data_IF_897161029817
#
_entry.id   IF_897161029817
#
_cell.length_a   1.000
_cell.length_b   1.000
_cell.length_c   1.000
_cell.angle_alpha   90.00
_cell.angle_beta   90.00
_cell.angle_gamma   90.00
#
_symmetry.space_group_name_H-M   'P 1'
#
loop_
_entity.id
_entity.type
_entity.pdbx_description
1 polymer ?
#
# COMPACT_ATOMS: atom_id res chain seq x y z
N UNK A 1 -4.01 15.92 -14.72
CA UNK A 1 -5.36 15.63 -14.01
C UNK A 1 -5.96 13.93 -14.29
N UNK A 2 -6.43 14.25 -15.44
CA UNK A 2 -6.90 12.64 -16.79
C UNK A 2 -5.55 11.44 -16.13
N UNK A 3 -4.38 11.64 -16.79
CA UNK A 3 -3.49 10.98 -16.55
C UNK A 3 -3.44 10.16 -15.04
N UNK A 4 -3.62 11.28 -14.04
CA UNK A 4 -3.70 10.57 -12.71
C UNK A 4 -4.84 9.74 -12.13
N UNK A 5 -5.99 10.61 -13.06
CA UNK A 5 -6.83 9.30 -12.81
C UNK A 5 -7.21 8.05 -13.26
N UNK A 6 -6.24 7.79 -14.38
CA UNK A 6 -6.49 6.53 -14.81
C UNK A 6 -5.50 6.25 -14.43
N UNK A 7 -4.10 6.33 -13.58
CA UNK A 7 -3.46 5.85 -12.98
C UNK A 7 -3.83 5.33 -11.93
N UNK A 8 -4.45 5.89 -11.03
CA UNK A 8 -5.30 5.59 -10.27
C UNK A 8 -6.17 4.49 -10.36
N UNK A 9 -6.98 4.51 -10.77
CA UNK A 9 -7.74 3.34 -11.80
C UNK A 9 -7.23 2.14 -11.73
N UNK A 10 -6.37 2.35 -12.40
CA UNK A 10 -5.02 1.37 -12.60
C UNK A 10 -4.94 0.07 -11.29
N UNK A 11 -3.93 0.97 -10.76
CA UNK A 11 -3.80 0.76 -9.03
C UNK A 11 -4.62 0.19 -8.60
N UNK A 12 -6.36 0.78 -8.81
CA UNK A 12 -7.21 0.06 -8.19
C UNK A 12 -7.84 -1.37 -8.57
N UNK A 13 -7.61 -1.47 -9.97
CA UNK A 13 -7.84 -2.84 -10.38
C UNK A 13 -6.56 -3.77 -10.18
N UNK A 14 -5.58 -3.42 -10.18
CA UNK A 14 -4.50 -4.35 -9.36
C UNK A 14 -4.56 -4.93 -8.04
N UNK A 15 -5.00 -3.45 -7.38
CA UNK A 15 -5.29 -3.82 -5.95
C UNK A 15 -6.72 -4.91 -5.87
N UNK A 16 -7.45 -4.69 -6.80
CA UNK A 16 -8.94 -5.83 -6.78
C UNK A 16 -8.12 -7.31 -6.47
N UNK A 17 -7.46 -7.44 -8.23
CA UNK A 17 -6.80 -8.63 -7.84
C UNK A 17 -5.88 -9.22 -7.08
N UNK A 18 -5.39 -8.40 -6.19
CA UNK A 18 -4.53 -8.84 -5.01
C UNK A 18 -5.55 -9.31 -4.18
N UNK A 19 -5.99 -8.44 -3.86
CA UNK A 19 -7.18 -8.75 -2.31
C UNK A 19 -7.63 -10.22 -2.55
N UNK A 20 -7.86 -10.53 -3.83
CA UNK A 20 -8.68 -12.20 -4.08
C UNK A 20 -7.45 -12.85 -4.14
N UNK A 21 -6.40 -12.27 -3.83
CA UNK A 21 -5.45 -13.66 -3.78
C UNK A 21 -4.78 -13.40 -1.84
N UNK A 22 -5.51 -12.77 -1.26
CA UNK A 22 -5.27 -12.04 -0.24
C UNK A 22 -4.46 -13.62 1.06
N UNK A 23 -5.38 -14.35 1.24
CA UNK A 23 -4.71 -15.57 1.64
C UNK A 23 -3.68 -16.06 0.77
N UNK A 24 -3.46 -16.08 -0.16
CA UNK A 24 -1.74 -16.19 -0.69
C UNK A 24 -0.84 -15.27 -0.28
N UNK A 25 -1.08 -14.33 -0.47
CA UNK A 25 -0.03 -13.23 0.16
C UNK A 25 -0.11 -13.54 1.55
N UNK A 26 -0.63 -13.97 2.79
CA UNK A 26 -0.47 -13.94 4.12
C UNK A 26 0.32 -15.62 3.97
N UNK A 27 0.10 -16.89 2.94
CA UNK A 27 0.99 -17.93 3.31
C UNK A 27 2.37 -17.69 2.99
N UNK A 28 2.37 -16.46 1.98
CA UNK A 28 3.98 -16.52 1.23
C UNK A 28 4.51 -15.71 2.03
N UNK A 29 4.12 -14.71 2.99
CA UNK A 29 4.48 -13.93 4.41
C UNK A 29 4.74 -15.27 5.50
N UNK A 30 4.06 -15.84 5.63
CA UNK A 30 5.04 -16.99 6.63
C UNK A 30 6.04 -17.86 6.06
N UNK A 31 5.46 -18.62 4.91
CA UNK A 31 6.58 -19.58 4.78
C UNK A 31 7.90 -18.45 4.56
N UNK A 32 7.79 -17.32 4.20
CA UNK A 32 9.35 -16.31 3.76
C UNK A 32 9.60 -15.94 5.35
N UNK A 33 8.98 -15.39 6.17
CA UNK A 33 9.29 -15.72 7.77
C UNK A 33 9.86 -16.46 8.17
N UNK A 34 9.56 -18.09 7.65
CA UNK A 34 10.08 -19.16 7.95
C UNK A 34 11.37 -19.52 8.03
N UNK A 35 11.70 -19.13 6.60
CA UNK A 35 12.45 -19.15 6.02
C UNK A 35 13.75 -18.28 6.94
N UNK A 36 13.62 -17.36 7.15
CA UNK A 36 13.58 -16.23 7.62
C UNK A 36 14.37 -16.77 9.08
N UNK A 37 13.66 -17.55 9.60
CA UNK A 37 13.89 -17.35 11.53
C UNK A 37 13.30 -16.84 12.32
N UNK A 38 12.29 -15.48 11.53
CA UNK A 38 12.09 -14.48 12.00
C UNK A 38 10.41 -14.77 12.58
N UNK A 39 9.48 -15.62 12.73
CA UNK A 39 8.46 -15.69 13.29
C UNK A 39 8.37 -15.29 14.66
N UNK A 40 9.02 -14.53 15.16
CA UNK A 40 8.89 -13.81 16.80
C UNK A 40 8.27 -12.13 15.91
N UNK A 41 8.92 -11.69 14.89
CA UNK A 41 8.35 -10.34 14.87
C UNK A 41 7.23 -9.97 14.17
N UNK A 42 6.17 -9.16 14.39
CA UNK A 42 5.54 -8.94 13.05
C UNK A 42 5.98 -8.27 11.92
N UNK A 43 5.45 -8.48 10.83
CA UNK A 43 5.94 -7.55 9.51
C UNK A 43 5.62 -6.17 9.18
N UNK A 44 6.52 -5.43 9.48
CA UNK A 44 6.35 -3.73 9.74
C UNK A 44 6.82 -3.09 8.54
N UNK A 45 7.17 -3.44 7.62
CA UNK A 45 7.79 -2.43 6.36
C UNK A 45 7.35 -3.02 5.22
N UNK A 46 7.58 -2.10 4.12
CA UNK A 46 7.09 -2.79 2.77
C UNK A 46 9.15 -3.28 2.27
N UNK A 47 10.02 -2.53 3.44
CA UNK A 47 11.47 -2.89 3.26
C UNK A 47 11.57 -4.47 3.47
N UNK A 48 10.80 -4.93 4.61
CA UNK A 48 11.18 -6.03 5.15
C UNK A 48 10.48 -7.29 4.13
N UNK A 49 9.30 -6.68 3.72
CA UNK A 49 8.53 -7.69 2.71
C UNK A 49 9.47 -7.82 1.49
N UNK A 50 9.92 -6.81 1.10
CA UNK A 50 11.30 -6.77 0.09
C UNK A 50 12.31 -7.69 -0.11
N UNK A 51 12.75 -7.67 1.64
CA UNK A 51 14.06 -8.34 2.15
C UNK A 51 13.71 -10.18 1.82
N UNK A 52 12.94 -10.39 2.55
CA UNK A 52 11.89 -11.32 2.38
C UNK A 52 11.77 -12.03 1.02
N UNK A 53 11.47 -11.22 0.10
CA UNK A 53 11.16 -11.50 -1.40
C UNK A 53 12.93 -11.80 -2.13
N UNK A 54 13.41 -11.43 -1.85
CA UNK A 54 15.32 -11.23 -2.14
C UNK A 54 16.16 -12.49 -1.80
N UNK A 55 16.03 -12.93 -0.18
CA UNK A 55 16.64 -13.16 0.42
C UNK A 55 15.94 -14.67 0.74
N UNK A 56 14.64 -14.96 0.83
CA UNK A 56 14.18 -16.11 1.88
C UNK A 56 12.74 -16.71 1.36
N UNK A 57 12.45 -16.22 -0.38
CA UNK A 57 11.46 -16.72 -1.35
C UNK A 57 11.54 -17.94 -1.87
N UNK A 58 12.00 -18.70 -1.75
CA UNK A 58 12.29 -19.91 -2.83
C UNK A 58 11.38 -20.67 -3.68
N UNK A 59 9.49 -20.43 -3.73
CA UNK A 59 8.51 -20.80 -3.89
C UNK A 59 7.84 -19.30 -5.28
N UNK A 60 7.78 -19.98 -6.70
CA UNK A 60 7.53 -18.97 -7.42
C UNK A 60 5.76 -18.21 -7.00
N UNK A 61 5.14 -19.28 -6.95
CA UNK A 61 3.11 -18.80 -6.23
C UNK A 61 3.63 -17.59 -5.13
N UNK A 62 4.57 -17.83 -4.26
CA UNK A 62 5.01 -16.68 -3.19
C UNK A 62 5.70 -15.57 -3.61
N UNK A 63 6.59 -15.80 -4.78
CA UNK A 63 7.39 -14.90 -5.40
C UNK A 63 6.42 -13.96 -6.57
N UNK A 64 5.50 -14.46 -6.76
CA UNK A 64 4.54 -13.51 -7.66
C UNK A 64 3.18 -12.89 -6.99
N UNK A 65 3.34 -13.28 -5.81
CA UNK A 65 2.47 -12.11 -4.97
C UNK A 65 3.05 -11.52 -3.82
N UNK A 66 4.24 -12.02 -3.78
CA UNK A 66 5.00 -10.78 -3.08
C UNK A 66 5.38 -9.90 -3.45
N UNK A 67 5.63 -9.92 -5.34
CA UNK A 67 5.63 -8.96 -6.26
C UNK A 67 4.52 -8.07 -6.58
N UNK A 68 3.12 -8.97 -6.59
CA UNK A 68 2.53 -8.19 -6.80
C UNK A 68 2.04 -6.95 -5.91
N UNK A 69 2.53 -7.46 -4.77
CA UNK A 69 1.88 -6.04 -3.48
C UNK A 69 3.05 -5.49 -3.47
N UNK A 70 4.65 -5.52 -4.05
CA UNK A 70 5.24 -4.49 -4.20
C UNK A 70 5.53 -3.32 -4.99
N UNK A 71 4.60 -4.14 -5.83
CA UNK A 71 4.53 -3.58 -7.58
C UNK A 71 3.38 -2.49 -7.18
N UNK A 72 2.35 -2.68 -6.33
CA UNK A 72 1.38 -1.64 -6.04
C UNK A 72 1.67 -0.86 -5.38
N UNK A 73 2.51 -0.86 -4.30
CA UNK A 73 3.63 0.14 -3.12
C UNK A 73 4.11 0.67 -4.39
N UNK A 74 5.48 0.41 -5.35
CA UNK A 74 5.57 1.05 -5.91
C UNK A 74 4.67 2.37 -7.52
N UNK A 75 4.13 1.88 -7.62
CA UNK A 75 2.74 2.49 -8.68
C UNK A 75 2.35 3.54 -7.57
N UNK A 76 2.01 3.27 -6.36
CA UNK A 76 1.14 4.64 -5.38
C UNK A 76 2.60 5.67 -4.93
N UNK A 77 3.58 4.74 -4.55
CA UNK A 77 4.70 6.00 -4.59
C UNK A 77 5.14 7.19 -5.80
N UNK A 78 4.80 6.26 -6.83
CA UNK A 78 4.83 6.92 -8.41
C UNK A 78 3.86 7.93 -8.68
N UNK A 79 2.46 7.66 -8.08
CA UNK A 79 1.65 8.46 -7.99
C UNK A 79 1.80 9.50 -6.98
N UNK A 80 2.07 9.26 -5.83
CA UNK A 80 2.63 10.15 -5.01
C UNK A 80 3.12 11.38 -5.46
N UNK A 81 4.23 11.35 -6.29
CA UNK A 81 5.08 12.15 -7.11
C UNK A 81 4.90 12.71 -7.65
N UNK A 82 3.63 12.13 -8.91
CA UNK A 82 3.01 12.49 -9.57
C UNK A 82 2.17 13.97 -9.65
N UNK A 83 1.44 13.41 -8.12
CA UNK A 83 0.73 14.50 -7.82
C UNK A 83 1.60 15.70 -6.79
N UNK A 84 2.91 15.09 -6.61
CA UNK A 84 3.40 16.68 -5.91
C UNK A 84 3.79 17.30 -7.12
N UNK A 85 4.11 16.72 -8.53
CA UNK A 85 4.72 17.57 -9.61
C UNK A 85 3.70 18.40 -10.19
N UNK A 86 2.10 18.06 -9.96
CA UNK A 86 0.96 18.80 -10.49
C UNK A 86 0.78 20.03 -10.58
N UNK A 87 0.41 20.51 -9.17
CA UNK A 87 0.51 21.89 -8.75
C UNK A 87 1.02 22.15 -7.40
N UNK A 88 0.83 23.35 -6.99
CA UNK A 88 1.23 23.63 -5.58
C UNK A 88 0.37 23.53 -4.49
N UNK A 89 -0.19 22.25 -4.20
CA UNK A 89 -1.03 21.94 -3.25
C UNK A 89 -2.12 22.91 -2.36
N UNK A 90 -3.12 22.74 -1.98
CA UNK A 90 -3.68 23.31 -0.87
C UNK A 90 -2.52 22.82 1.09
N UNK A 91 -3.24 23.24 1.30
CA UNK A 91 -2.85 22.47 2.76
C UNK A 91 -3.33 21.09 2.84
N UNK A 92 -4.25 21.14 2.82
CA UNK A 92 -4.99 19.73 2.82
C UNK A 92 -4.26 18.65 2.26
N UNK A 93 -4.47 19.11 0.28
CA UNK A 93 -4.03 18.20 -0.45
C UNK A 93 -2.11 17.85 -0.19
N UNK A 94 -1.83 18.94 0.16
CA UNK A 94 -0.41 18.54 0.62
C UNK A 94 0.05 17.43 1.79
N UNK A 95 -1.28 18.01 3.24
CA UNK A 95 -1.07 17.42 4.45
C UNK A 95 -1.56 15.60 3.96
N UNK A 96 -2.65 15.32 3.16
CA UNK A 96 -2.67 13.85 2.21
C UNK A 96 -1.82 13.46 1.85
N UNK A 97 -1.14 14.16 1.10
CA UNK A 97 -0.15 13.49 0.32
C UNK A 97 1.57 13.15 0.63
N UNK A 98 1.64 14.07 1.67
CA UNK A 98 2.76 13.95 2.67
C UNK A 98 2.91 12.58 3.84
N UNK A 99 1.27 12.24 3.98
CA UNK A 99 0.99 11.44 4.74
C UNK A 99 0.45 9.82 3.66
N UNK A 100 0.67 10.01 2.82
CA UNK A 100 0.72 8.74 1.61
C UNK A 100 2.31 8.61 1.11
N UNK A 101 2.92 9.68 1.34
CA UNK A 101 4.47 9.43 0.80
C UNK A 101 5.18 8.38 2.19
N UNK A 102 4.72 9.16 3.38
CA UNK A 102 5.31 8.23 4.46
C UNK A 102 4.87 6.98 4.25
N UNK A 103 3.49 6.45 4.71
CA UNK A 103 2.85 5.41 4.41
C UNK A 103 4.05 4.04 3.44
N UNK A 104 3.80 4.93 1.78
CA UNK A 104 4.71 4.11 1.22
C UNK A 104 6.34 4.38 1.20
N UNK A 105 6.60 4.50 1.78
CA UNK A 105 7.96 4.95 1.81
C UNK A 105 8.73 3.25 2.82
N UNK A 106 9.88 2.74 1.81
CA UNK A 106 9.94 1.15 2.23
C UNK A 106 10.47 1.05 3.76
N UNK A 107 11.14 2.22 4.27
CA UNK A 107 11.47 2.06 5.73
C UNK A 107 10.38 2.48 6.81
N UNK A 108 9.25 3.02 6.51
CA UNK A 108 7.86 3.82 7.23
C UNK A 108 7.42 2.07 8.44
N UNK A 109 7.17 2.54 9.53
CA UNK A 109 6.45 1.56 10.50
C UNK A 109 5.34 1.47 10.23
N UNK A 110 4.45 0.56 10.03
CA UNK A 110 3.19 -0.52 9.55
C UNK A 110 2.75 -0.70 10.98
N UNK A 111 3.55 -1.19 12.06
CA UNK A 111 2.74 -2.00 12.68
C UNK A 111 1.16 -1.46 13.65
N UNK A 112 1.11 -0.47 13.50
CA UNK A 112 0.00 0.75 14.15
C UNK A 112 -0.92 1.07 13.27
N UNK A 113 -0.97 0.42 11.63
CA UNK A 113 -2.02 1.45 11.20
C UNK A 113 -2.71 -0.13 10.88
N UNK A 114 -4.07 0.15 11.23
CA UNK A 114 -5.05 -0.86 10.84
C UNK A 114 -6.37 -0.12 9.63
N UNK A 115 -6.73 -0.75 8.87
CA UNK A 115 -8.03 -0.63 8.11
C UNK A 115 -9.22 -0.78 9.09
N UNK A 116 -10.38 0.62 8.77
CA UNK A 116 -11.53 0.43 9.11
C UNK A 116 -12.34 0.08 8.13
N UNK A 117 -13.27 -0.04 8.49
CA UNK A 117 -14.71 0.12 7.61
C UNK A 117 -14.40 0.78 6.45
N UNK A 118 -14.83 0.55 5.26
CA UNK A 118 -15.36 -0.44 4.91
C UNK A 118 -14.47 -1.39 3.97
N UNK A 119 -13.14 -1.50 4.34
CA UNK A 119 -12.02 -2.65 3.91
C UNK A 119 -12.23 -3.50 5.23
N UNK A 120 -11.86 -4.74 4.91
CA UNK A 120 -12.60 -5.90 5.69
C UNK A 120 -11.10 -7.37 5.98
N UNK A 121 -9.92 -6.58 5.02
CA UNK A 121 -8.80 -7.43 4.67
C UNK A 121 -7.91 -7.71 6.46
N UNK A 122 -8.46 -6.62 7.05
CA UNK A 122 -8.01 -7.68 8.46
C UNK A 122 -8.80 -8.58 8.82
N UNK A 123 -10.32 -8.14 8.94
CA UNK A 123 -11.20 -9.26 9.22
C UNK A 123 -10.87 -10.46 8.84
N UNK A 124 -10.35 -10.62 7.09
CA UNK A 124 -9.95 -12.06 7.04
C UNK A 124 -8.98 -12.57 7.18
N UNK A 125 -8.18 -12.00 7.78
CA UNK A 125 -6.84 -12.40 8.76
C UNK A 125 -7.30 -13.76 9.56
N UNK A 126 -7.14 -15.35 9.79
CA UNK A 126 -7.96 -16.39 10.09
C UNK A 126 -7.55 -16.41 11.59
N UNK A 127 -6.85 -15.47 12.17
CA UNK A 127 -6.31 -15.27 13.92
C UNK A 127 -6.21 -13.90 14.35
N UNK A 128 -5.76 -13.60 15.84
CA UNK A 128 -5.38 -12.34 16.08
C UNK A 128 -3.85 -12.18 16.08
N UNK A 129 -3.28 -13.45 16.03
CA UNK A 129 -1.56 -13.51 15.83
C UNK A 129 -1.64 -13.01 13.99
N UNK A 130 -2.16 -13.53 13.20
CA UNK A 130 -1.97 -13.04 11.87
C UNK A 130 -2.32 -11.34 11.98
N UNK A 131 -3.73 -11.08 12.49
CA UNK A 131 -3.54 -10.01 12.42
C UNK A 131 -2.73 -9.17 13.38
N UNK A 132 -2.21 -9.67 14.19
CA UNK A 132 -1.05 -8.53 15.02
C UNK A 132 0.50 -8.72 13.94
N UNK A 133 0.33 -9.80 12.94
CA UNK A 133 1.94 -9.87 12.38
C UNK A 133 1.88 -9.13 11.15
N UNK A 134 0.97 -9.42 10.16
CA UNK A 134 0.38 -8.75 9.16
C UNK A 134 -0.92 -7.68 8.51
N UNK A 135 -1.46 -7.34 9.86
CA UNK A 135 -2.39 -6.34 9.99
C UNK A 135 -1.89 -5.23 9.22
N UNK A 136 -0.87 -4.67 9.70
CA UNK A 136 -0.38 -3.51 9.19
C UNK A 136 -0.05 -3.63 7.97
N UNK A 137 0.69 -4.52 6.99
CA UNK A 137 0.94 -4.98 5.75
C UNK A 137 -0.09 -5.08 4.87
N UNK A 138 -1.28 -5.74 5.24
CA UNK A 138 -2.34 -5.74 4.81
C UNK A 138 -3.70 -4.84 4.74
N UNK A 139 -3.17 -3.74 5.52
CA UNK A 139 -3.85 -2.20 5.67
C UNK A 139 -3.09 -0.88 4.65
N UNK A 140 -2.59 -1.16 4.54
CA UNK A 140 -1.26 -0.46 3.87
C UNK A 140 -2.12 0.09 2.36
N UNK A 141 -2.35 -0.70 1.14
CA UNK A 141 -2.55 -0.29 0.08
C UNK A 141 -4.44 0.06 0.11
N UNK A 142 -4.50 -0.23 1.20
CA UNK A 142 -6.30 0.36 0.99
C UNK A 142 -6.98 1.53 1.62
N UNK A 143 -5.93 1.85 3.05
CA UNK A 143 -5.74 3.32 3.13
C UNK A 143 -4.99 4.47 2.77
N UNK A 144 -3.54 4.30 1.97
CA UNK A 144 -3.84 4.75 0.93
C UNK A 144 -3.97 5.15 -0.30
N UNK A 145 -5.07 4.70 -0.96
CA UNK A 145 -5.69 4.28 -1.96
C UNK A 145 -7.10 5.35 -1.67
N UNK A 146 -7.66 5.09 -0.15
CA UNK A 146 -8.55 6.40 0.34
C UNK A 146 -7.97 7.78 0.29
N UNK A 147 -6.90 7.91 0.54
CA UNK A 147 -6.33 9.02 0.67
C UNK A 147 -5.87 10.05 -0.52
N UNK A 148 -5.29 8.98 -1.47
CA UNK A 148 -5.46 9.30 -2.80
C UNK A 148 -6.61 9.58 -4.05
N UNK A 149 -8.01 9.16 -3.21
CA UNK A 149 -9.17 9.14 -3.82
C UNK A 149 -9.75 10.54 -3.14
N UNK A 150 -9.47 10.86 -1.84
CA UNK A 150 -9.56 11.97 -1.28
C UNK A 150 -8.54 12.81 -1.92
N UNK A 151 -7.46 13.02 -2.18
CA UNK A 151 -6.56 14.17 -2.74
C UNK A 151 -7.19 14.17 -4.23
N UNK A 152 -7.82 13.64 -4.80
CA UNK A 152 -8.28 14.03 -6.08
C UNK A 152 -9.58 14.49 -6.37
N UNK A 153 -10.32 13.84 -5.61
CA UNK A 153 -11.64 14.27 -5.06
C UNK A 153 -11.54 16.38 -4.36
N UNK A 154 -10.76 16.26 -3.19
CA UNK A 154 -10.57 18.00 -3.31
C UNK A 154 -9.88 18.78 -3.66
N UNK A 155 -8.75 18.01 -4.91
CA UNK A 155 -8.09 18.38 -5.76
C UNK A 155 -8.77 19.29 -7.62
N UNK A 156 -10.28 18.50 -7.15
CA UNK A 156 -10.80 18.77 -8.31
C UNK A 156 -12.07 19.72 -7.52
N UNK A 157 -12.07 20.34 -6.91
CA UNK A 157 -12.48 21.30 -6.26
C UNK A 157 -12.06 22.68 -6.25
N UNK A 158 -10.75 22.84 -6.88
CA UNK A 158 -10.13 23.69 -6.72
C UNK A 158 -10.02 25.16 -7.72
N UNK A 159 -10.43 26.07 -7.80
CA UNK A 159 -10.52 27.12 -8.89
C UNK A 159 -9.47 26.51 -9.91
N UNK A 160 -9.51 26.61 -11.44
CA UNK A 160 -9.31 26.57 -12.34
C UNK A 160 -7.03 27.28 -12.45
N UNK A 161 -7.65 28.18 -12.01
CA UNK A 161 -6.39 29.62 -11.64
C UNK A 161 -5.00 28.80 -10.99
N UNK A 162 -5.29 27.38 -9.79
CA UNK A 162 -4.75 26.61 -9.49
C UNK A 162 -3.93 25.54 -9.93
N UNK A 163 -4.51 25.45 -11.11
CA UNK A 163 -4.22 24.05 -11.51
C UNK A 163 -3.25 24.77 -12.91
N UNK A 164 -2.47 25.64 -13.54
CA UNK A 164 -1.40 25.61 -13.90
C UNK A 164 -0.23 26.10 -13.20
N UNK A 165 0.86 25.75 -12.99
CA UNK A 165 1.97 26.18 -13.12
C UNK A 165 2.65 25.05 -13.54
#
# INVERSE_FOLDING_TARGET
MNEVKECLRNIEQNYKLFQQQQFTFIAALDHTRENAHDKIRPITSIGQVQAYLDHHCNNSTDRRILLIFLNICSDLNKLCQKLEALHAGTSVTNNILEKCKLLVSPSNDLSTIRAKYPHDVVNHLSCDEAKNHYGGVVSLIPIVLDWMKAWVAHSEKLPRNYMQN
#
